data_IF_483651898031
#
_entry.id   IF_483651898031
#
_cell.length_a   1.000
_cell.length_b   1.000
_cell.length_c   1.000
_cell.angle_alpha   90.00
_cell.angle_beta   90.00
_cell.angle_gamma   90.00
#
_symmetry.space_group_name_H-M   'P 1'
#
loop_
_entity.id
_entity.type
_entity.pdbx_description
1 polymer ?
#
# COMPACT_ATOMS: atom_id res chain seq x y z
N UNK A 1 -4.82 18.04 -1.43
CA UNK A 1 -5.92 16.77 -2.13
C UNK A 1 -5.19 15.70 -1.71
N UNK A 2 -5.54 14.47 -0.49
CA UNK A 2 -5.19 13.35 0.46
C UNK A 2 -6.07 12.24 -0.53
N UNK A 3 -4.86 11.37 -1.07
CA UNK A 3 -5.51 9.93 -1.13
C UNK A 3 -6.08 9.14 -0.51
N UNK A 4 -7.25 8.14 -0.93
CA UNK A 4 -8.29 7.35 0.22
C UNK A 4 -7.41 6.18 0.16
N UNK A 5 -7.31 5.64 1.77
CA UNK A 5 -7.19 4.17 1.80
C UNK A 5 -8.49 3.40 1.92
N UNK A 6 -8.35 2.22 0.85
CA UNK A 6 -9.42 0.97 0.89
C UNK A 6 -9.42 -0.03 1.68
N UNK A 7 -9.16 -0.30 2.49
CA UNK A 7 -9.56 -1.65 3.59
C UNK A 7 -10.40 -3.04 3.16
N UNK A 8 -9.96 -3.58 1.96
CA UNK A 8 -10.94 -4.91 1.48
C UNK A 8 -10.39 -5.93 2.02
N UNK A 9 -11.45 -6.68 2.12
CA UNK A 9 -11.63 -8.23 2.61
C UNK A 9 -11.52 -8.82 1.55
N UNK A 10 -10.80 -10.29 1.50
CA UNK A 10 -10.50 -11.18 0.32
C UNK A 10 -11.10 -12.17 1.01
N UNK A 11 -11.93 -13.08 -0.19
CA UNK A 11 -12.16 -14.65 -0.13
C UNK A 11 -10.76 -15.24 0.51
N UNK A 12 -11.26 -15.73 1.43
CA UNK A 12 -10.44 -16.32 2.87
C UNK A 12 -9.79 -15.84 4.20
N UNK A 13 -10.18 -14.77 4.44
CA UNK A 13 -10.22 -13.64 5.47
C UNK A 13 -9.10 -13.63 5.63
N UNK A 14 -8.44 -13.23 4.19
CA UNK A 14 -7.85 -12.39 4.55
C UNK A 14 -7.94 -10.47 4.00
N UNK A 15 -7.18 -9.77 5.05
CA UNK A 15 -7.51 -8.21 4.42
C UNK A 15 -6.14 -7.67 3.82
N UNK A 16 -6.35 -6.53 3.16
CA UNK A 16 -5.19 -6.04 2.60
C UNK A 16 -6.18 -4.65 1.89
N UNK A 17 -5.35 -3.46 1.72
CA UNK A 17 -5.74 -2.46 1.68
C UNK A 17 -5.55 -1.42 0.15
N UNK A 18 -5.96 -0.36 -0.33
CA UNK A 18 -5.31 0.65 -1.13
C UNK A 18 -5.41 1.78 -1.48
N UNK A 19 -4.49 1.48 -1.28
CA UNK A 19 -4.44 3.65 -1.96
C UNK A 19 -4.99 3.90 -3.58
N UNK A 20 -5.80 5.13 -3.01
CA UNK A 20 -6.37 5.61 -4.64
C UNK A 20 -6.03 6.83 -4.30
N UNK A 21 -5.34 7.83 -5.67
CA UNK A 21 -5.32 8.90 -5.92
C UNK A 21 -6.28 9.07 -6.00
N UNK A 22 -6.65 10.42 -5.95
CA UNK A 22 -7.47 11.81 -6.07
C UNK A 22 -8.50 11.33 -7.67
N UNK A 23 -7.65 10.94 -8.77
CA UNK A 23 -8.09 10.48 -10.03
C UNK A 23 -8.73 9.30 -9.89
N UNK A 24 -8.50 8.88 -8.90
CA UNK A 24 -9.18 7.26 -8.93
C UNK A 24 -8.54 5.57 -9.05
N UNK A 25 -7.10 6.09 -9.60
CA UNK A 25 -6.26 5.12 -9.83
C UNK A 25 -5.63 4.70 -8.31
N UNK A 26 -5.35 3.46 -8.52
CA UNK A 26 -4.93 2.47 -7.21
C UNK A 26 -3.10 2.95 -7.77
N UNK A 27 -2.13 3.82 -6.83
CA UNK A 27 -1.44 3.99 -6.84
C UNK A 27 -0.32 2.87 -5.80
N UNK A 28 -1.04 2.27 -4.72
CA UNK A 28 -0.67 1.54 -3.98
C UNK A 28 -1.79 0.34 -3.27
N UNK A 29 -0.97 -0.95 -3.15
CA UNK A 29 -1.45 -2.52 -2.98
C UNK A 29 -0.54 -2.67 -1.99
N UNK A 30 -1.51 -2.86 -0.85
CA UNK A 30 -0.71 -4.19 0.29
C UNK A 30 -0.98 -5.26 0.05
N UNK A 31 0.26 -6.21 0.83
CA UNK A 31 0.07 -7.31 0.85
C UNK A 31 -1.34 -7.70 1.54
N UNK A 32 -1.70 -9.13 1.39
CA UNK A 32 -2.84 -9.72 1.86
C UNK A 32 -2.54 -9.97 3.23
N UNK A 33 -2.95 -9.63 4.61
CA UNK A 33 -3.10 -9.50 6.07
C UNK A 33 -4.00 -10.92 6.59
N UNK A 34 -3.34 -10.98 7.48
CA UNK A 34 -3.60 -12.75 8.21
C UNK A 34 -5.65 -11.80 8.46
N UNK A 35 -4.78 -10.82 9.53
CA UNK A 35 -6.14 -9.90 10.28
C UNK A 35 -6.34 -8.72 9.46
N UNK A 36 -7.66 -8.30 10.31
CA UNK A 36 -7.91 -6.92 10.51
C UNK A 36 -6.66 -6.11 10.89
N UNK A 37 -6.51 -6.13 11.81
CA UNK A 37 -5.29 -5.41 12.70
C UNK A 37 -4.17 -5.42 12.41
N UNK A 38 -3.77 -6.61 11.35
CA UNK A 38 -2.24 -6.02 10.86
C UNK A 38 -2.40 -5.34 9.50
N UNK A 39 -3.58 -4.88 8.67
CA UNK A 39 -3.68 -4.59 8.16
C UNK A 39 -3.32 -2.77 8.18
N UNK A 40 -4.13 -2.62 9.27
CA UNK A 40 -4.43 -1.45 9.84
C UNK A 40 -3.05 -0.76 9.90
N UNK A 41 -2.16 -1.86 10.91
CA UNK A 41 -1.07 -1.58 11.08
C UNK A 41 -0.45 -0.83 9.70
N UNK A 42 -0.66 -1.97 8.98
CA UNK A 42 0.18 -1.67 7.60
C UNK A 42 -0.35 0.03 7.11
N UNK A 43 -1.79 0.05 7.35
CA UNK A 43 -2.09 1.29 6.19
C UNK A 43 -1.33 2.46 7.53
N UNK A 44 -0.97 2.51 9.22
CA UNK A 44 -0.46 3.44 9.86
C UNK A 44 1.06 3.74 9.39
N UNK A 45 1.87 2.56 9.27
CA UNK A 45 3.13 2.56 8.76
C UNK A 45 3.40 3.32 6.99
N UNK A 46 2.27 3.04 6.41
CA UNK A 46 2.14 3.72 5.06
C UNK A 46 2.01 5.25 5.20
N UNK A 47 1.30 5.45 6.33
CA UNK A 47 0.76 6.61 6.35
C UNK A 47 2.17 7.55 6.94
N UNK A 48 2.76 6.62 8.08
CA UNK A 48 4.25 7.40 8.84
C UNK A 48 5.33 7.39 7.43
N UNK A 49 5.78 6.46 6.76
CA UNK A 49 6.52 6.43 5.94
C UNK A 49 6.23 7.06 4.40
N UNK A 50 4.98 7.72 4.12
CA UNK A 50 4.90 8.00 3.22
C UNK A 50 4.99 9.64 3.01
N UNK A 51 5.50 10.31 3.91
CA UNK A 51 6.10 11.66 3.87
C UNK A 51 7.79 11.12 3.82
N UNK A 52 7.99 10.56 4.41
CA UNK A 52 9.79 10.08 3.78
C UNK A 52 10.21 9.20 2.79
N UNK A 53 10.72 10.39 1.71
CA UNK A 53 10.88 9.59 0.47
C UNK A 53 11.95 8.72 0.82
N UNK A 54 13.09 8.45 1.69
CA UNK A 54 14.05 7.23 1.75
C UNK A 54 13.12 5.69 1.57
N UNK A 55 12.25 5.96 2.18
CA UNK A 55 11.08 4.99 2.72
C UNK A 55 10.80 3.91 1.36
N UNK A 56 11.07 4.83 0.22
CA UNK A 56 10.59 4.13 -1.29
C UNK A 56 11.72 3.52 -2.02
N UNK A 57 11.55 2.29 -2.20
CA UNK A 57 12.32 1.55 -2.94
C UNK A 57 11.67 1.64 -4.40
N UNK A 58 12.14 2.29 -5.45
CA UNK A 58 11.82 2.14 -6.59
C UNK A 58 12.65 1.18 -7.31
N UNK A 59 11.88 0.30 -8.03
CA UNK A 59 12.25 -1.12 -8.57
C UNK A 59 11.49 -0.81 -10.56
N UNK A 60 12.18 -1.93 -10.87
CA UNK A 60 11.65 -2.03 -12.53
C UNK A 60 11.23 -3.64 -12.63
N UNK A 61 10.08 -4.03 -12.83
CA UNK A 61 9.92 -5.05 -13.03
C UNK A 61 10.25 -6.13 -14.32
N UNK A 62 10.25 -7.11 -14.66
CA UNK A 62 10.89 -7.55 -15.75
C UNK A 62 10.31 -7.41 -17.51
N UNK A 63 9.15 -6.91 -17.59
CA UNK A 63 8.37 -5.83 -18.30
C UNK A 63 8.70 -4.50 -18.48
N UNK A 64 9.94 -4.30 -18.04
CA UNK A 64 10.45 -2.46 -17.61
C UNK A 64 9.23 -1.42 -16.94
N UNK A 65 8.42 -2.10 -16.41
CA UNK A 65 7.38 -1.10 -15.76
C UNK A 65 8.60 -1.18 -14.43
N UNK A 66 8.03 0.61 -13.95
CA UNK A 66 8.37 1.00 -12.77
C UNK A 66 7.63 1.12 -11.56
N UNK A 67 7.72 0.29 -10.59
CA UNK A 67 7.18 -0.23 -9.37
C UNK A 67 8.14 0.60 -8.08
N UNK A 68 7.12 0.94 -6.66
CA UNK A 68 7.69 0.92 -5.98
C UNK A 68 7.07 0.65 -4.96
N UNK A 69 8.34 -0.15 -3.48
CA UNK A 69 7.94 -0.77 -2.56
C UNK A 69 8.08 0.24 -1.20
N UNK A 70 7.34 0.09 -0.43
CA UNK A 70 7.27 0.97 0.74
C UNK A 70 7.85 0.66 1.63
N UNK A 71 9.42 0.33 2.01
CA UNK A 71 9.91 -0.37 3.38
C UNK A 71 9.38 0.11 4.73
N UNK A 72 8.54 -0.87 5.35
CA UNK A 72 8.53 -0.09 7.42
C UNK A 72 10.18 -0.47 7.50
N UNK A 73 10.72 0.91 7.45
CA UNK A 73 11.89 0.72 9.14
C UNK A 73 11.93 0.81 9.83
#
# INVERSE_FOLDING_TARGET
MAGKFELTKSTGDRYHFNLKADNGEIIFSSEMYNSKSAAEKGIESVKRNAGDEKSYERRTNVNSQPFFVLKSG
#
